data_IF_948792854386
#
_entry.id   IF_948792854386
#
_cell.length_a   1.000
_cell.length_b   1.000
_cell.length_c   1.000
_cell.angle_alpha   90.00
_cell.angle_beta   90.00
_cell.angle_gamma   90.00
#
_symmetry.space_group_name_H-M   'P 1'
#
loop_
_entity.id
_entity.type
_entity.pdbx_description
1 polymer ?
#
# COMPACT_ATOMS: atom_id res chain seq x y z
N UNK A 1 0.05 2.06 13.62
CA UNK A 1 -0.39 0.90 14.36
C UNK A 1 -1.30 1.66 15.56
N UNK A 2 -0.91 2.66 16.44
CA UNK A 2 -2.52 3.18 17.57
C UNK A 2 -3.61 4.27 16.87
N UNK A 3 -3.22 4.28 15.58
CA UNK A 3 -4.44 5.41 15.04
C UNK A 3 -5.42 4.37 14.33
N UNK A 4 -4.88 2.97 13.95
CA UNK A 4 -5.38 1.68 13.09
C UNK A 4 -7.10 1.20 14.50
N UNK A 5 -5.86 1.44 15.55
CA UNK A 5 -6.64 0.46 17.06
C UNK A 5 -7.59 1.60 17.12
N UNK A 6 -7.05 2.48 17.10
CA UNK A 6 -8.55 3.92 17.81
C UNK A 6 -9.40 3.68 16.53
N UNK A 7 -9.08 3.89 15.47
CA UNK A 7 -10.37 4.05 14.43
C UNK A 7 -10.88 2.54 14.31
N UNK A 8 -10.74 1.59 14.39
CA UNK A 8 -11.48 0.20 14.53
C UNK A 8 -12.31 0.16 15.42
N UNK A 9 -11.72 0.67 16.76
CA UNK A 9 -12.34 0.77 18.43
C UNK A 9 -13.87 1.52 17.73
N UNK A 10 -13.63 2.64 17.36
CA UNK A 10 -15.02 3.25 17.20
C UNK A 10 -15.45 2.80 16.05
N UNK A 11 -15.30 2.36 14.61
CA UNK A 11 -15.96 1.75 13.82
C UNK A 11 -17.09 0.49 14.58
N UNK A 12 -16.22 -0.26 15.24
CA UNK A 12 -16.84 -1.39 15.62
C UNK A 12 -17.61 -1.13 17.07
N UNK A 13 -17.41 -0.43 18.02
CA UNK A 13 -18.20 0.37 19.29
C UNK A 13 -17.66 -0.72 20.53
N UNK A 14 -15.95 -0.61 20.18
CA UNK A 14 -15.94 -1.81 21.42
C UNK A 14 -14.35 -0.54 22.39
N UNK A 15 -13.78 -0.95 23.36
CA UNK A 15 -12.69 -0.42 23.78
C UNK A 15 -11.44 -0.75 22.92
N UNK A 16 -10.46 -0.17 23.02
CA UNK A 16 -9.04 0.35 22.40
C UNK A 16 -8.17 -0.98 22.48
N UNK A 17 -8.33 -1.53 24.38
CA UNK A 17 -7.86 -2.60 25.06
C UNK A 17 -8.33 -3.68 24.33
N UNK A 18 -9.66 -4.18 23.68
CA UNK A 18 -9.91 -5.61 23.47
C UNK A 18 -9.92 -5.13 21.77
N UNK A 19 -9.27 -4.58 21.05
CA UNK A 19 -8.85 -4.57 19.72
C UNK A 19 -7.23 -4.68 19.92
N UNK A 20 -6.87 -4.01 21.02
CA UNK A 20 -5.59 -4.18 20.81
C UNK A 20 -5.13 -5.76 21.18
N UNK A 21 -5.93 -6.59 22.01
CA UNK A 21 -5.99 -7.73 22.42
C UNK A 21 -6.05 -9.10 21.56
N UNK A 22 -6.86 -8.33 20.55
CA UNK A 22 -7.50 -8.99 19.06
C UNK A 22 -6.82 -9.27 18.36
N UNK A 23 -5.98 -7.87 17.85
CA UNK A 23 -4.70 -7.59 17.03
C UNK A 23 -3.62 -8.58 17.48
N UNK A 24 -3.53 -8.36 18.29
CA UNK A 24 -2.39 -8.87 19.17
C UNK A 24 -2.12 -10.84 18.95
N UNK A 25 -3.64 -11.20 18.82
CA UNK A 25 -4.02 -12.82 18.77
C UNK A 25 -3.77 -13.00 17.64
N UNK A 26 -4.50 -11.93 16.58
CA UNK A 26 -4.36 -12.59 15.52
C UNK A 26 -2.85 -12.59 14.44
N UNK A 27 -2.47 -11.61 14.83
CA UNK A 27 -0.61 -11.42 14.56
C UNK A 27 0.05 -12.39 14.89
N UNK A 28 -0.55 -12.92 15.92
CA UNK A 28 0.35 -14.33 16.59
C UNK A 28 -0.25 -15.51 15.62
N UNK A 29 -0.93 -14.93 14.79
CA UNK A 29 -1.87 -16.68 13.77
C UNK A 29 -2.91 -17.20 14.47
N UNK A 30 -3.72 -16.46 15.88
CA UNK A 30 -4.90 -16.88 15.97
C UNK A 30 -6.22 -16.88 14.52
N UNK A 31 -7.14 -17.84 14.74
CA UNK A 31 -7.99 -17.49 14.17
C UNK A 31 -8.94 -16.88 14.50
N UNK A 32 -10.36 -16.25 13.74
CA UNK A 32 -10.72 -15.41 14.11
C UNK A 32 -11.54 -16.70 15.23
N UNK A 33 -12.23 -17.92 14.56
CA UNK A 33 -13.14 -18.79 15.55
C UNK A 33 -12.70 -19.75 16.64
N UNK A 34 -11.27 -19.73 16.38
CA UNK A 34 -10.47 -19.75 17.71
C UNK A 34 -10.54 -18.59 18.72
N UNK A 35 -10.37 -17.37 18.27
CA UNK A 35 -10.29 -16.41 19.47
C UNK A 35 -12.03 -16.00 19.87
N UNK A 36 -12.83 -16.06 19.04
CA UNK A 36 -14.32 -16.54 19.64
C UNK A 36 -14.39 -17.28 20.36
N UNK A 37 -14.40 -18.59 20.26
CA UNK A 37 -13.94 -19.63 21.48
C UNK A 37 -13.43 -19.83 22.35
N UNK A 38 -12.22 -19.74 22.26
CA UNK A 38 -10.75 -19.74 23.59
C UNK A 38 -10.99 -18.97 23.68
N UNK A 39 -10.65 -17.29 23.31
CA UNK A 39 -10.17 -16.44 24.08
C UNK A 39 -11.13 -15.35 24.17
N UNK A 40 -12.73 -15.93 24.89
CA UNK A 40 -13.73 -14.22 24.44
C UNK A 40 -13.28 -13.60 25.49
N UNK A 41 -12.67 -14.53 26.85
CA UNK A 41 -11.85 -13.54 27.98
C UNK A 41 -11.62 -12.51 27.93
N UNK A 42 -10.07 -12.81 27.05
CA UNK A 42 -8.99 -12.08 26.82
C UNK A 42 -9.72 -10.71 25.96
N UNK A 43 -10.15 -11.14 25.09
CA UNK A 43 -11.07 -9.55 24.28
C UNK A 43 -11.83 -9.10 24.54
N UNK A 44 -12.17 -9.24 26.32
CA UNK A 44 -13.46 -8.92 26.97
C UNK A 44 -14.83 -9.12 25.97
N UNK A 45 -15.09 -10.27 25.68
CA UNK A 45 -16.23 -10.94 25.14
C UNK A 45 -16.27 -10.66 23.65
N UNK A 46 -15.38 -9.73 22.58
CA UNK A 46 -15.47 -10.04 21.14
C UNK A 46 -16.22 -11.28 20.84
N UNK A 47 -17.45 -10.79 19.97
CA UNK A 47 -18.44 -11.69 19.23
C UNK A 47 -17.81 -12.15 17.86
N UNK A 48 -17.61 -13.62 17.09
CA UNK A 48 -17.43 -13.74 15.42
C UNK A 48 -17.75 -12.42 14.47
N UNK A 49 -18.62 -11.95 14.87
CA UNK A 49 -19.21 -10.59 13.56
C UNK A 49 -18.09 -9.52 13.87
N UNK A 50 -18.06 -9.20 15.08
CA UNK A 50 -17.13 -8.36 15.52
C UNK A 50 -15.65 -8.56 14.85
N UNK A 51 -15.51 -9.45 15.50
CA UNK A 51 -13.76 -10.43 15.59
C UNK A 51 -13.37 -10.45 13.56
N UNK A 52 -14.67 -10.47 13.15
CA UNK A 52 -14.51 -10.80 11.42
C UNK A 52 -14.04 -9.59 10.43
N UNK A 53 -15.03 -8.13 11.24
CA UNK A 53 -15.12 -6.99 10.66
C UNK A 53 -13.80 -6.79 11.66
N UNK A 54 -13.58 -6.75 12.47
CA UNK A 54 -11.91 -6.52 13.46
C UNK A 54 -10.89 -6.55 11.96
N UNK A 55 -10.83 -8.28 11.64
CA UNK A 55 -9.60 -8.16 10.96
C UNK A 55 -9.78 -7.52 9.50
N UNK A 56 -10.94 -7.58 9.30
CA UNK A 56 -11.12 -7.48 6.87
C UNK A 56 -10.44 -5.70 7.67
N UNK A 57 -10.75 -4.73 8.48
CA UNK A 57 -10.44 -3.76 8.58
C UNK A 57 -9.15 -3.40 8.80
N UNK A 58 -8.57 -4.08 9.42
CA UNK A 58 -6.94 -4.57 10.14
C UNK A 58 -6.62 -4.88 8.92
N UNK A 59 -6.61 -5.11 8.27
CA UNK A 59 -5.98 -5.91 6.86
C UNK A 59 -6.18 -4.34 5.66
N UNK A 60 -7.32 -4.12 5.84
CA UNK A 60 -7.43 -3.03 4.85
C UNK A 60 -6.23 -1.52 5.08
N UNK A 61 -6.49 -1.31 6.61
CA UNK A 61 -6.00 -0.17 7.33
C UNK A 61 -4.40 -0.41 7.54
N UNK A 62 -4.01 -1.37 7.49
CA UNK A 62 -2.90 -1.71 7.35
C UNK A 62 -1.67 -1.24 5.65
N UNK A 63 -2.59 -1.89 4.91
CA UNK A 63 -2.32 -1.71 3.21
C UNK A 63 -2.48 -0.38 3.13
N UNK A 64 -3.40 0.86 3.88
CA UNK A 64 -3.57 2.14 3.42
C UNK A 64 -2.23 2.81 4.09
N UNK A 65 -1.76 2.24 5.50
CA UNK A 65 -0.97 2.88 6.20
C UNK A 65 0.04 2.85 5.47
N UNK A 66 0.34 1.44 4.60
CA UNK A 66 1.89 0.96 4.07
C UNK A 66 2.05 2.13 2.81
N UNK A 67 0.55 2.10 2.38
CA UNK A 67 0.63 2.43 1.38
C UNK A 67 0.51 4.09 1.52
N UNK A 68 0.58 4.78 1.89
CA UNK A 68 0.98 5.94 2.29
C UNK A 68 2.05 6.60 2.85
N UNK A 69 2.72 4.89 3.50
CA UNK A 69 4.26 5.51 3.46
C UNK A 69 4.84 5.36 2.38
N UNK A 70 4.73 4.77 1.65
CA UNK A 70 5.62 4.31 0.04
C UNK A 70 5.18 5.47 -1.03
N UNK A 71 3.70 6.21 -0.50
CA UNK A 71 3.17 7.70 -1.22
C UNK A 71 4.18 8.69 -1.03
N UNK A 72 4.36 8.86 0.24
CA UNK A 72 4.82 9.81 0.87
C UNK A 72 6.33 10.18 0.59
N UNK A 73 7.11 9.04 0.87
CA UNK A 73 8.91 8.57 0.05
C UNK A 73 8.69 9.07 -1.20
N UNK A 74 8.00 8.44 -1.73
CA UNK A 74 8.12 8.51 -3.74
C UNK A 74 8.04 9.98 -3.73
N UNK A 75 6.94 10.68 -3.09
CA UNK A 75 6.77 12.60 -3.22
C UNK A 75 8.49 13.12 -2.92
N UNK A 76 8.91 12.74 -1.66
CA UNK A 76 9.69 13.03 -0.98
C UNK A 76 11.11 13.15 -1.79
N UNK A 77 11.30 11.89 -1.79
CA UNK A 77 12.46 11.61 -3.45
C UNK A 77 12.45 12.20 -4.33
N UNK A 78 11.42 12.71 -4.92
CA UNK A 78 11.79 13.79 -6.19
C UNK A 78 11.79 15.38 -5.41
N UNK A 79 11.75 15.60 -4.06
CA UNK A 79 12.06 17.02 -3.70
C UNK A 79 10.85 18.04 -3.61
N UNK A 80 9.46 17.16 -3.67
CA UNK A 80 7.99 17.69 -4.22
C UNK A 80 7.51 17.72 -2.78
N UNK A 81 7.49 17.42 -1.34
CA UNK A 81 7.07 16.59 -0.71
C UNK A 81 7.02 18.23 0.10
N UNK A 82 5.45 19.07 0.40
CA UNK A 82 4.87 20.10 1.20
C UNK A 82 4.60 19.52 2.56
N UNK A 83 4.63 20.37 3.81
CA UNK A 83 4.41 20.16 5.13
C UNK A 83 2.55 20.12 4.91
N UNK A 84 2.09 20.93 4.09
CA UNK A 84 0.84 20.98 3.86
C UNK A 84 0.52 19.56 3.47
N UNK A 85 0.78 19.03 1.74
CA UNK A 85 0.54 18.15 1.42
C UNK A 85 1.21 16.31 1.72
N UNK A 86 1.96 16.38 2.80
CA UNK A 86 2.32 15.49 4.01
C UNK A 86 1.25 15.30 4.47
N UNK A 87 0.92 16.27 5.38
CA UNK A 87 -0.84 16.93 6.30
C UNK A 87 -1.82 16.14 5.45
N UNK A 88 -1.88 16.61 3.90
CA UNK A 88 -3.02 15.61 3.35
C UNK A 88 -2.76 13.79 3.05
N UNK A 89 -1.48 13.77 2.56
CA UNK A 89 -1.19 12.69 2.76
C UNK A 89 -1.82 11.85 3.86
N UNK A 90 -1.59 12.61 5.36
CA UNK A 90 -1.54 11.78 6.31
C UNK A 90 -2.84 11.82 6.60
N UNK A 91 -3.81 12.59 6.81
CA UNK A 91 -5.14 12.42 6.62
C UNK A 91 -6.09 12.00 5.72
N UNK A 92 -5.62 11.37 4.66
CA UNK A 92 -6.37 10.65 3.45
C UNK A 92 -7.52 9.57 4.39
N UNK A 93 -7.82 9.82 4.24
CA UNK A 93 -9.08 8.75 4.86
C UNK A 93 -9.50 7.10 4.16
N UNK A 94 -9.24 7.34 3.14
CA UNK A 94 -9.04 6.05 1.75
C UNK A 94 -8.13 6.04 0.90
N UNK A 95 -8.10 4.60 0.49
CA UNK A 95 -6.81 4.62 -0.70
C UNK A 95 -6.88 5.08 -2.11
N UNK A 96 -8.35 5.42 -1.99
CA UNK A 96 -8.71 6.67 -3.22
C UNK A 96 -8.37 7.52 -3.37
N UNK A 97 -8.46 8.08 -1.86
CA UNK A 97 -8.32 9.53 -2.13
C UNK A 97 -7.05 9.76 -2.03
N UNK A 98 -5.98 9.31 -1.02
CA UNK A 98 -4.49 8.91 -1.35
C UNK A 98 -4.32 8.69 -2.63
N UNK A 99 -4.45 7.65 -3.54
CA UNK A 99 -3.85 7.63 -4.32
C UNK A 99 -4.09 8.62 -6.20
N UNK A 100 -5.66 9.77 -5.38
CA UNK A 100 -6.09 11.08 -6.25
C UNK A 100 -5.05 12.25 -5.61
N UNK A 101 -4.65 12.00 -4.41
CA UNK A 101 -3.66 13.11 -3.92
C UNK A 101 -2.35 12.69 -4.87
N UNK A 102 -1.94 11.59 -4.84
CA UNK A 102 -0.86 10.97 -5.44
C UNK A 102 -0.44 10.88 -7.27
N UNK A 103 -1.32 11.03 -7.73
CA UNK A 103 -1.60 11.53 -8.81
C UNK A 103 -1.03 12.44 -9.48
N UNK A 104 -0.78 13.18 -9.06
CA UNK A 104 0.23 14.25 -9.69
C UNK A 104 1.67 14.13 -9.67
N UNK A 105 1.97 13.05 -8.91
CA UNK A 105 3.20 12.63 -8.49
C UNK A 105 3.68 11.17 -9.20
N UNK A 106 2.95 11.00 -9.47
CA UNK A 106 2.98 9.51 -9.74
C UNK A 106 4.09 9.16 -11.21
N UNK A 107 5.25 8.69 -11.17
CA UNK A 107 6.18 8.64 -11.52
C UNK A 107 5.43 7.48 -13.19
N UNK A 108 5.32 8.11 -14.97
CA UNK A 108 5.44 7.13 -15.54
C UNK A 108 6.74 6.48 -15.87
N UNK A 109 6.14 5.01 -15.51
CA UNK A 109 7.27 4.18 -15.73
C UNK A 109 8.22 4.32 -16.93
N UNK A 110 9.34 4.89 -16.28
CA UNK A 110 10.49 4.85 -17.80
C UNK A 110 10.44 3.78 -18.69
N UNK A 111 9.75 3.04 -19.65
CA UNK A 111 10.00 2.18 -20.39
C UNK A 111 11.62 1.30 -20.85
N UNK A 112 12.02 0.44 -20.33
CA UNK A 112 13.68 -0.08 -21.27
C UNK A 112 13.51 0.44 -22.52
N UNK A 113 12.41 0.40 -23.31
CA UNK A 113 12.23 1.23 -24.97
C UNK A 113 12.32 2.40 -24.84
N UNK A 114 11.79 3.36 -24.06
CA UNK A 114 12.05 4.29 -24.01
C UNK A 114 13.16 5.11 -23.51
N UNK A 115 14.25 4.40 -22.37
CA UNK A 115 15.03 4.66 -21.84
C UNK A 115 16.30 4.29 -23.06
N UNK A 116 16.29 3.06 -23.64
CA UNK A 116 17.03 2.87 -25.24
C UNK A 116 16.81 3.66 -26.45
N UNK A 117 15.61 4.32 -26.68
CA UNK A 117 15.46 5.87 -27.31
C UNK A 117 15.85 6.73 -27.08
N UNK A 118 16.01 6.99 -25.91
CA UNK A 118 16.90 8.24 -25.47
C UNK A 118 18.28 8.25 -25.28
N UNK A 119 18.59 6.71 -24.97
CA UNK A 119 19.99 6.24 -25.83
C UNK A 119 20.79 6.49 -26.90
N UNK A 120 19.36 7.08 -27.93
CA UNK A 120 19.67 6.76 -29.30
C UNK A 120 19.84 5.49 -30.33
N UNK A 121 18.81 4.20 -29.68
CA UNK A 121 19.31 2.88 -29.64
C UNK A 121 18.09 2.92 -31.08
N UNK A 122 17.33 3.84 -31.18
CA UNK A 122 15.85 3.77 -32.51
C UNK A 122 16.31 3.48 -33.68
N UNK A 123 17.72 4.36 -34.11
CA UNK A 123 17.96 3.88 -35.60
C UNK A 123 18.93 2.10 -35.55
N UNK A 124 18.92 1.87 -34.54
CA UNK A 124 19.50 0.36 -34.43
C UNK A 124 18.31 -0.68 -35.01
N UNK A 125 17.50 -0.37 -33.86
CA UNK A 125 16.07 -1.53 -33.59
C UNK A 125 15.70 -1.29 -35.25
N UNK A 126 15.70 0.18 -35.66
CA UNK A 126 15.21 0.57 -37.10
C UNK A 126 15.87 -0.31 -38.20
N UNK A 127 17.10 -0.75 -38.13
CA UNK A 127 17.41 -0.85 -39.10
C UNK A 127 17.39 -2.36 -39.29
N UNK A 128 17.58 -3.05 -37.53
CA UNK A 128 17.96 -4.82 -37.99
C UNK A 128 16.35 -5.09 -38.03
N UNK A 129 15.30 -4.04 -38.45
CA UNK A 129 13.92 -4.85 -38.23
C UNK A 129 13.78 -4.02 -40.03
N UNK A 130 14.13 -3.32 -40.30
CA UNK A 130 14.32 -3.57 -41.83
C UNK A 130 14.65 -4.56 -42.35
N UNK A 131 16.05 -5.00 -42.58
CA UNK A 131 16.52 -6.13 -42.95
C UNK A 131 16.85 -7.09 -41.50
N UNK A 132 16.36 -8.53 -41.79
CA UNK A 132 16.83 -9.64 -40.87
C UNK A 132 17.75 -10.39 -41.44
N UNK A 133 18.83 -10.18 -42.35
CA UNK A 133 19.97 -10.19 -42.57
C UNK A 133 21.08 -9.93 -42.21
N UNK A 134 21.11 -8.15 -41.68
CA UNK A 134 21.98 -7.53 -40.65
C UNK A 134 22.54 -8.43 -39.30
N UNK A 135 23.72 -8.43 -39.03
CA UNK A 135 24.15 -9.25 -37.70
C UNK A 135 23.72 -7.96 -36.48
N UNK A 136 23.11 -8.51 -35.87
CA UNK A 136 22.87 -7.64 -34.90
C UNK A 136 24.21 -7.07 -33.77
N UNK A 137 24.94 -7.75 -33.83
CA UNK A 137 26.56 -7.90 -32.99
C UNK A 137 27.85 -6.90 -33.75
N UNK A 138 27.52 -6.87 -34.93
CA UNK A 138 28.64 -6.05 -35.82
C UNK A 138 27.65 -4.32 -36.13
N UNK A 139 26.43 -4.59 -35.75
CA UNK A 139 25.36 -2.82 -35.98
C UNK A 139 25.39 -2.11 -34.82
N UNK A 140 25.62 -2.84 -33.43
CA UNK A 140 25.84 -2.30 -32.38
C UNK A 140 26.99 -1.95 -31.81
#
# INVERSE_FOLDING_TARGET
MNKIIRQIAAEIRVGEQQVRTAVDLLDGGATVPFIARYRKEATGGLDDVQLRELQYRLGYLRELEERREAVIKSVQEQGKLTPELQAAFEAAPTKQELEDLYLPYKQKRRTKGQIAREFGIEPLADRLFADPRLDPQAEA
#
